data_IF_665495624249
#
_entry.id   IF_665495624249
#
_cell.length_a   1.000
_cell.length_b   1.000
_cell.length_c   1.000
_cell.angle_alpha   90.00
_cell.angle_beta   90.00
_cell.angle_gamma   90.00
#
_symmetry.space_group_name_H-M   'P 1'
#
loop_
_entity.id
_entity.type
_entity.pdbx_description
1 polymer ?
#
# COMPACT_ATOMS: atom_id res chain seq x y z
N UNK A 1 17.31 -25.78 5.72
CA UNK A 1 17.68 -24.63 5.22
C UNK A 1 16.24 -24.33 5.13
N UNK A 2 15.23 -23.42 6.12
CA UNK A 2 13.91 -22.84 5.49
C UNK A 2 14.30 -21.38 4.69
N UNK A 3 14.07 -21.09 3.61
CA UNK A 3 13.83 -20.10 2.69
C UNK A 3 13.43 -18.89 4.05
N UNK A 4 14.23 -17.72 4.54
CA UNK A 4 13.44 -16.53 5.37
C UNK A 4 12.71 -15.82 3.92
N UNK A 5 11.19 -16.06 4.38
CA UNK A 5 10.17 -15.30 3.52
C UNK A 5 10.18 -14.50 4.03
N UNK A 6 10.06 -13.54 2.80
CA UNK A 6 9.56 -11.86 3.07
C UNK A 6 8.19 -11.90 4.02
N UNK A 7 7.87 -11.12 5.18
CA UNK A 7 6.76 -10.77 5.43
C UNK A 7 5.78 -10.08 4.72
N UNK A 8 4.93 -10.80 4.16
CA UNK A 8 3.73 -9.72 3.40
C UNK A 8 3.67 -7.98 4.26
N UNK A 9 3.50 -8.47 5.36
CA UNK A 9 3.31 -6.87 6.16
C UNK A 9 5.05 -6.37 5.92
N UNK A 10 4.95 -5.28 6.28
CA UNK A 10 5.95 -4.40 6.63
C UNK A 10 6.13 -4.29 8.19
N UNK A 11 7.56 -4.78 8.57
CA UNK A 11 7.69 -4.95 9.81
C UNK A 11 7.91 -3.14 10.31
N UNK A 12 8.71 -2.49 9.78
CA UNK A 12 9.16 -1.46 9.70
C UNK A 12 7.64 -0.21 10.38
N UNK A 13 6.52 -0.59 9.27
CA UNK A 13 5.21 0.05 9.67
C UNK A 13 4.46 -0.09 10.17
N UNK A 14 4.57 -1.24 10.92
CA UNK A 14 3.55 -2.26 11.94
C UNK A 14 4.56 -1.81 12.88
N UNK A 15 5.97 -1.77 13.09
CA UNK A 15 6.33 -0.93 14.65
C UNK A 15 5.82 0.14 14.85
N UNK A 16 5.99 1.32 13.81
CA UNK A 16 5.15 2.63 14.04
C UNK A 16 4.14 2.62 14.54
N UNK A 17 2.95 1.78 13.63
CA UNK A 17 1.58 1.23 13.95
C UNK A 17 1.29 0.89 15.05
N UNK A 18 2.39 0.08 15.66
CA UNK A 18 1.86 0.17 17.23
C UNK A 18 2.37 0.63 17.79
N UNK A 19 3.64 1.40 17.72
CA UNK A 19 4.19 2.59 19.12
C UNK A 19 2.71 3.44 18.68
N UNK A 20 2.04 4.02 18.10
CA UNK A 20 1.34 4.98 17.89
C UNK A 20 0.20 4.55 18.43
N UNK A 21 0.02 3.12 17.86
CA UNK A 21 -1.76 2.97 18.95
C UNK A 21 -1.41 2.33 19.92
N UNK A 22 -0.39 2.07 20.58
CA UNK A 22 -0.10 1.85 22.50
C UNK A 22 0.17 3.18 23.06
N UNK A 23 -0.04 4.26 22.33
CA UNK A 23 0.03 5.51 22.95
C UNK A 23 -0.69 6.10 23.94
N UNK A 24 -1.18 6.53 24.60
CA UNK A 24 -2.41 6.60 25.93
C UNK A 24 -2.29 8.20 25.49
N UNK A 25 -1.45 8.83 25.46
CA UNK A 25 -1.57 10.39 24.93
C UNK A 25 -1.23 10.78 23.25
N UNK A 26 -2.30 11.97 23.24
CA UNK A 26 -2.02 12.27 21.60
C UNK A 26 -0.54 12.55 21.44
N UNK A 27 0.42 12.17 20.52
CA UNK A 27 1.21 12.27 20.08
C UNK A 27 1.52 13.22 18.35
N UNK A 28 2.10 13.82 18.34
CA UNK A 28 2.70 14.60 17.20
C UNK A 28 3.63 13.08 16.93
N UNK A 29 3.39 12.96 15.52
CA UNK A 29 4.37 12.00 14.69
C UNK A 29 4.66 13.19 13.10
N UNK A 30 5.41 12.93 12.56
CA UNK A 30 5.78 13.35 11.01
C UNK A 30 6.84 12.32 10.86
N UNK A 31 6.86 11.07 10.02
CA UNK A 31 7.63 10.26 9.91
C UNK A 31 7.39 9.78 8.50
N UNK A 32 9.05 9.73 7.70
CA UNK A 32 8.78 8.87 6.69
C UNK A 32 9.48 7.61 6.61
N UNK A 33 9.08 6.61 5.98
CA UNK A 33 9.72 5.06 5.88
C UNK A 33 9.96 5.09 4.52
N UNK A 34 11.31 4.55 4.06
CA UNK A 34 11.44 3.90 2.64
C UNK A 34 12.02 2.75 2.55
N UNK A 35 11.44 1.63 1.97
CA UNK A 35 11.36 0.33 1.51
C UNK A 35 11.66 -0.28 0.54
N UNK A 36 12.02 -1.76 0.45
CA UNK A 36 12.43 -2.08 -1.29
C UNK A 36 10.71 -1.92 -1.93
N UNK A 37 11.56 -2.28 -3.13
CA UNK A 37 10.85 -1.77 -4.26
C UNK A 37 10.10 -0.12 -4.31
N UNK A 38 11.15 0.69 -3.85
CA UNK A 38 10.95 2.45 -3.86
C UNK A 38 9.76 2.84 -3.36
N UNK A 39 9.18 2.19 -2.36
CA UNK A 39 8.10 2.22 -1.68
C UNK A 39 8.25 3.21 -0.80
N UNK A 40 7.66 4.44 -0.24
CA UNK A 40 7.71 5.65 0.43
C UNK A 40 6.37 5.75 1.26
N UNK A 41 6.22 5.28 2.47
CA UNK A 41 5.62 5.86 3.84
C UNK A 41 6.04 7.03 4.28
N UNK A 42 4.41 7.72 4.35
CA UNK A 42 4.59 9.20 5.03
C UNK A 42 3.54 9.14 6.29
N UNK A 43 3.62 8.94 7.59
CA UNK A 43 3.19 8.54 8.75
C UNK A 43 2.68 10.40 9.58
N UNK A 44 1.74 10.33 9.82
CA UNK A 44 0.89 11.68 10.28
C UNK A 44 0.13 11.64 11.51
N UNK A 45 0.33 12.06 12.48
CA UNK A 45 -0.72 12.05 13.61
C UNK A 45 -0.33 13.32 14.25
N UNK A 46 -1.63 13.94 14.48
CA UNK A 46 -1.40 15.52 15.23
C UNK A 46 -2.24 15.70 16.73
N UNK A 47 -1.55 16.58 17.37
CA UNK A 47 -2.10 16.38 18.49
C UNK A 47 -3.23 17.24 19.07
N UNK A 48 -3.94 18.02 17.70
CA UNK A 48 -5.43 18.48 17.52
C UNK A 48 -5.98 17.85 16.99
N UNK A 49 -5.93 16.23 16.17
CA UNK A 49 -7.00 15.79 15.82
C UNK A 49 -6.36 13.83 16.26
N UNK A 50 -6.45 14.15 17.59
CA UNK A 50 -5.86 12.71 18.00
C UNK A 50 -6.82 11.86 17.72
N UNK A 51 -7.85 11.82 16.73
CA UNK A 51 -8.70 10.33 16.51
C UNK A 51 -7.85 9.93 14.86
N UNK A 52 -7.59 10.73 14.30
CA UNK A 52 -7.17 10.39 12.54
C UNK A 52 -5.50 10.37 12.46
N UNK A 53 -5.09 9.71 12.18
CA UNK A 53 -3.87 9.06 11.71
C UNK A 53 -3.79 8.80 9.91
N UNK A 54 -2.71 9.23 9.68
CA UNK A 54 -2.83 9.31 8.01
C UNK A 54 -1.72 8.57 8.08
N UNK A 55 -1.80 7.73 6.51
CA UNK A 55 -0.81 7.10 6.33
C UNK A 55 -0.80 7.16 4.61
N UNK A 56 0.45 8.11 4.22
CA UNK A 56 0.38 8.56 2.51
C UNK A 56 1.60 7.28 2.36
N UNK A 57 1.36 7.08 0.92
CA UNK A 57 2.04 5.85 0.18
C UNK A 57 2.12 6.44 -1.03
N UNK A 58 3.46 6.44 -1.31
CA UNK A 58 4.17 6.20 -2.94
C UNK A 58 4.99 5.17 -3.47
N UNK A 59 4.50 4.50 -4.42
CA UNK A 59 5.34 3.30 -5.31
C UNK A 59 5.14 3.30 -6.24
N UNK A 60 6.00 2.54 -6.76
CA UNK A 60 5.98 2.58 -8.47
C UNK A 60 5.08 1.90 -8.97
N UNK A 61 4.05 2.16 -10.37
CA UNK A 61 3.32 1.48 -10.64
C UNK A 61 3.88 0.46 -11.68
N UNK A 62 3.58 -0.83 -11.33
CA UNK A 62 3.78 -2.00 -12.27
C UNK A 62 3.99 -1.92 -13.69
N UNK A 63 2.78 -1.00 -14.27
CA UNK A 63 2.98 -1.10 -15.50
C UNK A 63 2.26 0.24 -16.16
N UNK A 64 3.14 0.82 -17.26
CA UNK A 64 2.44 2.00 -17.83
C UNK A 64 2.00 2.19 -18.96
N UNK A 65 0.99 0.54 -19.11
CA UNK A 65 0.44 0.36 -20.35
C UNK A 65 -0.71 1.52 -20.54
N UNK A 66 -1.37 2.22 -19.37
CA UNK A 66 -2.25 2.95 -19.81
C UNK A 66 -2.30 3.78 -18.58
N UNK A 67 -1.52 5.12 -19.49
CA UNK A 67 -1.41 6.30 -17.95
C UNK A 67 -2.68 6.67 -17.78
N UNK A 68 -2.96 5.92 -16.45
CA UNK A 68 -4.24 6.98 -15.39
C UNK A 68 -3.50 7.56 -14.65
N UNK A 69 -4.03 8.92 -14.87
CA UNK A 69 -3.64 10.21 -13.70
C UNK A 69 -3.22 9.86 -12.34
N UNK A 70 -1.91 10.11 -12.55
CA UNK A 70 -1.62 10.36 -10.94
C UNK A 70 -1.99 9.83 -9.80
N UNK A 71 -2.42 8.35 -9.91
CA UNK A 71 -3.08 7.90 -8.64
C UNK A 71 -3.28 6.03 -8.95
N UNK A 72 -3.60 5.71 -7.93
CA UNK A 72 -3.77 3.69 -8.14
C UNK A 72 -5.27 3.79 -9.45
N UNK A 73 -4.73 2.31 -9.88
CA UNK A 73 -6.28 2.03 -10.71
C UNK A 73 -7.34 1.80 -9.31
N UNK A 74 -8.43 2.25 -9.79
CA UNK A 74 -9.41 1.73 -9.19
C UNK A 74 -9.83 0.17 -8.46
N UNK A 75 -9.65 -0.78 -9.18
CA UNK A 75 -9.27 -1.99 -8.83
C UNK A 75 -8.00 -2.03 -7.45
N UNK A 76 -7.23 -1.26 -7.49
CA UNK A 76 -5.72 -1.16 -6.55
C UNK A 76 -6.94 -0.87 -5.16
N UNK A 77 -7.49 0.33 -5.62
CA UNK A 77 -7.78 1.29 -4.49
C UNK A 77 -9.36 0.36 -4.10
N UNK A 78 -10.11 -0.38 -4.50
CA UNK A 78 -10.84 -1.21 -4.02
C UNK A 78 -10.35 -2.43 -3.41
N UNK A 79 -9.55 -2.94 -4.13
CA UNK A 79 -8.67 -3.82 -2.80
C UNK A 79 -7.62 -3.70 -1.53
N UNK A 80 -7.49 -2.41 -1.51
CA UNK A 80 -6.99 -1.45 -0.14
C UNK A 80 -8.25 -1.48 0.65
N UNK A 81 -9.06 -0.85 0.28
CA UNK A 81 -10.76 -0.28 0.99
C UNK A 81 -10.62 -1.51 2.04
N UNK A 82 -10.72 -2.75 0.80
CA UNK A 82 -10.89 -4.10 1.44
C UNK A 82 -10.02 -4.18 2.92
N UNK A 83 -8.97 -3.73 3.29
CA UNK A 83 -8.21 -3.49 4.58
C UNK A 83 -9.11 -3.41 6.10
N UNK A 84 -9.39 -4.10 6.64
CA UNK A 84 -9.61 -3.80 7.65
C UNK A 84 -10.93 -2.61 6.98
N UNK A 85 -11.89 -2.74 7.02
CA UNK A 85 -12.72 -1.53 6.32
C UNK A 85 -13.57 -0.63 6.94
N UNK A 86 -13.54 -1.17 8.45
CA UNK A 86 -14.22 -0.53 9.51
C UNK A 86 -12.49 0.69 10.50
N UNK A 87 -11.87 0.14 9.97
CA UNK A 87 -10.55 0.88 10.54
C UNK A 87 -9.40 2.07 9.38
N UNK A 88 -9.88 1.38 8.33
CA UNK A 88 -8.82 2.18 6.99
C UNK A 88 -10.32 2.82 6.00
N UNK A 89 -9.80 3.74 6.02
CA UNK A 89 -10.44 4.90 4.88
C UNK A 89 -9.63 5.40 3.90
N UNK A 90 -9.89 5.00 2.44
CA UNK A 90 -9.22 6.40 1.43
C UNK A 90 -9.59 7.51 2.04
N UNK A 91 -8.87 8.82 1.74
CA UNK A 91 -8.81 9.70 1.59
C UNK A 91 -8.71 10.47 0.06
N UNK A 92 -9.44 11.19 -0.74
CA UNK A 92 -9.38 11.84 -1.47
C UNK A 92 -9.45 13.53 -1.54
N UNK A 93 -8.87 13.64 -2.72
CA UNK A 93 -8.03 13.51 -3.06
C UNK A 93 -6.44 13.04 -2.20
N UNK A 94 -5.31 12.16 -2.61
CA UNK A 94 -4.35 11.81 -1.69
C UNK A 94 -3.79 13.43 -1.74
N UNK A 95 -2.92 13.31 -0.58
CA UNK A 95 -1.74 14.29 -0.08
C UNK A 95 -0.98 14.33 -1.03
N UNK A 96 -0.24 15.60 -1.39
CA UNK A 96 0.46 16.07 -2.07
C UNK A 96 1.92 15.20 -2.19
N UNK A 97 2.24 14.58 -2.92
CA UNK A 97 3.16 13.82 -3.53
C UNK A 97 2.91 12.23 -3.45
N UNK A 98 1.86 11.97 -2.93
CA UNK A 98 1.58 10.61 -3.07
C UNK A 98 0.16 10.25 -3.69
N UNK A 99 0.63 8.71 -4.08
CA UNK A 99 -0.67 8.36 -4.44
C UNK A 99 -1.72 7.76 -3.85
N UNK A 100 -1.52 7.81 -2.67
CA UNK A 100 -2.54 6.94 -2.01
C UNK A 100 -2.36 7.88 -0.28
N UNK A 101 -3.69 8.26 0.28
CA UNK A 101 -3.89 8.27 1.99
C UNK A 101 -4.69 7.68 2.36
N UNK A 102 -4.47 7.04 3.09
CA UNK A 102 -5.54 6.34 4.15
C UNK A 102 -5.32 6.86 5.86
N UNK A 103 -6.68 7.49 5.88
CA UNK A 103 -6.64 7.38 7.25
C UNK A 103 -6.98 6.82 8.24
N UNK A 104 -6.18 6.46 9.27
CA UNK A 104 -7.01 5.00 10.13
C UNK A 104 -7.50 5.43 11.40
N UNK A 105 -8.71 4.96 11.45
CA UNK A 105 -9.43 5.12 13.06
C UNK A 105 -8.72 4.35 14.11
N UNK A 106 -7.86 4.70 14.48
CA UNK A 106 -6.91 3.41 16.11
C UNK A 106 -8.18 3.41 16.67
N UNK A 107 -9.26 3.91 16.99
CA UNK A 107 -10.34 3.95 18.12
C UNK A 107 -10.94 3.37 18.09
N UNK A 108 -11.43 2.58 16.79
CA UNK A 108 -12.18 1.46 16.40
C UNK A 108 -11.20 0.03 16.62
N UNK A 109 -9.91 -0.19 16.61
CA UNK A 109 -9.33 -1.09 17.18
C UNK A 109 -9.43 -1.68 18.35
N UNK A 110 -9.85 -2.81 18.19
CA UNK A 110 -10.20 -3.92 19.60
C UNK A 110 -9.06 -3.86 20.47
N UNK A 111 -9.36 -3.49 21.67
CA UNK A 111 -7.75 -3.93 22.90
C UNK A 111 -7.98 -5.18 22.95
N UNK A 112 -6.25 -5.72 23.18
CA UNK A 112 -5.94 -6.61 23.61
C UNK A 112 -5.16 -7.44 21.83
N UNK A 113 -5.00 -8.72 21.95
CA UNK A 113 -4.37 -9.51 21.28
C UNK A 113 -4.91 -9.13 19.34
N UNK A 114 -6.21 -8.83 19.69
CA UNK A 114 -6.61 -8.78 17.92
C UNK A 114 -6.15 -7.25 17.57
N UNK A 115 -5.73 -6.59 18.15
CA UNK A 115 -5.01 -5.19 17.64
C UNK A 115 -3.55 -5.30 16.78
N UNK A 116 -2.73 -6.40 17.52
CA UNK A 116 -1.56 -6.73 16.57
C UNK A 116 -1.85 -7.39 14.97
N UNK A 117 -3.02 -8.15 14.67
CA UNK A 117 -3.26 -8.61 13.63
C UNK A 117 -4.05 -7.21 12.88
N UNK A 118 -4.46 -6.26 13.54
CA UNK A 118 -5.45 -5.62 12.43
C UNK A 118 -4.24 -4.56 12.05
N UNK A 119 -3.11 -3.98 13.07
CA UNK A 119 -2.24 -3.39 12.39
C UNK A 119 -1.26 -4.16 11.61
N UNK A 120 -1.17 -5.49 11.39
CA UNK A 120 -0.58 -6.56 10.89
C UNK A 120 -0.97 -6.33 9.24
N UNK A 121 -2.38 -6.36 9.53
CA UNK A 121 -2.95 -6.61 8.42
C UNK A 121 -2.80 -5.12 7.28
N UNK A 122 -3.52 -3.53 7.80
CA UNK A 122 -2.50 -2.38 7.44
C UNK A 122 -1.52 -2.17 6.90
N UNK A 123 0.03 -2.90 7.78
CA UNK A 123 0.56 -2.98 7.06
C UNK A 123 1.32 -3.92 5.79
N UNK A 124 -0.06 -4.48 5.53
CA UNK A 124 0.60 -5.24 4.18
C UNK A 124 0.07 -4.03 2.84
N UNK A 125 -0.93 -3.11 3.33
CA UNK A 125 -0.87 -2.05 2.08
C UNK A 125 -0.10 -2.25 1.00
N UNK A 126 1.44 -2.36 1.01
CA UNK A 126 1.77 -2.32 -0.46
C UNK A 126 1.91 -3.73 -1.07
N UNK A 127 1.68 -4.88 -0.34
CA UNK A 127 1.51 -6.06 -1.05
C UNK A 127 0.03 -6.15 -1.50
N UNK A 128 -0.73 -5.45 -0.74
CA UNK A 128 -2.29 -5.24 -1.66
C UNK A 128 -2.30 -4.60 -2.89
N UNK A 129 -1.15 -3.48 -2.90
CA UNK A 129 -1.30 -2.81 -4.49
C UNK A 129 -0.40 -3.49 -5.01
N UNK A 130 0.74 -4.07 -4.82
CA UNK A 130 1.60 -5.18 -5.78
C UNK A 130 0.70 -6.26 -6.39
N UNK A 131 -0.52 -6.87 -5.74
CA UNK A 131 -0.60 -7.75 -6.18
C UNK A 131 -1.98 -7.79 -6.40
N UNK A 132 -2.41 -6.35 -6.48
CA UNK A 132 -4.18 -5.79 -7.44
C UNK A 132 -3.12 -5.55 -8.87
N UNK A 133 -2.35 -5.21 -8.65
CA UNK A 133 -1.60 -4.43 -9.88
C UNK A 133 -1.53 -5.34 -11.12
N UNK A 134 -0.64 -6.50 -10.68
CA UNK A 134 -0.39 -7.77 -11.03
C UNK A 134 -1.22 -8.25 -11.28
N UNK A 135 -2.43 -8.89 -10.49
CA UNK A 135 -3.72 -9.33 -10.68
C UNK A 135 -4.28 -8.67 -12.16
N UNK A 136 -4.69 -7.34 -12.18
CA UNK A 136 -4.69 -6.82 -13.10
C UNK A 136 -3.95 -6.73 -14.30
N UNK A 137 -2.89 -6.78 -14.24
CA UNK A 137 -1.86 -6.70 -15.41
C UNK A 137 -2.39 -8.45 -15.91
N UNK A 138 -2.03 -9.15 -15.43
CA UNK A 138 -2.32 -10.97 -15.76
C UNK A 138 -3.92 -11.41 -16.81
N UNK A 139 -4.77 -10.29 -15.75
CA UNK A 139 -6.16 -10.21 -16.70
C UNK A 139 -6.40 -9.78 -18.02
N UNK A 140 -5.38 -8.65 -17.84
CA UNK A 140 -5.28 -8.05 -19.16
C UNK A 140 -4.10 -8.59 -20.28
N UNK A 141 -3.59 -9.69 -19.95
CA UNK A 141 -2.40 -10.46 -20.83
C UNK A 141 -3.43 -11.20 -21.57
N UNK A 142 -4.74 -12.20 -21.49
CA UNK A 142 -5.56 -12.88 -22.51
C UNK A 142 -6.35 -11.32 -23.33
N UNK A 143 -6.10 -10.72 -23.37
CA UNK A 143 -7.09 -9.62 -23.96
C UNK A 143 -5.98 -8.65 -25.01
N UNK A 144 -5.09 -8.55 -24.95
CA UNK A 144 -4.21 -7.97 -25.70
C UNK A 144 -3.67 -8.43 -27.27
N UNK A 145 -3.43 -9.81 -27.12
CA UNK A 145 -2.59 -10.94 -27.46
C UNK A 145 -2.92 -11.91 -29.15
N UNK A 146 -4.79 -11.44 -29.42
CA UNK A 146 -5.03 -12.21 -30.66
C UNK A 146 -4.52 -11.19 -31.94
N UNK A 147 -3.83 -10.06 -31.81
CA UNK A 147 -4.08 -9.55 -33.32
C UNK A 147 -2.69 -9.68 -34.26
N UNK A 148 -1.68 -10.14 -33.91
CA UNK A 148 -0.26 -10.49 -34.96
C UNK A 148 0.60 -11.42 -34.33
N UNK A 149 0.23 -12.94 -33.17
CA UNK A 149 0.88 -13.98 -33.31
C UNK A 149 2.10 -14.23 -32.64
N UNK A 150 2.49 -12.91 -31.82
CA UNK A 150 3.62 -12.85 -31.05
C UNK A 150 3.12 -12.06 -29.65
N UNK A 151 3.59 -12.65 -28.80
CA UNK A 151 3.69 -12.59 -27.06
C UNK A 151 4.38 -11.24 -26.82
N UNK A 152 3.94 -10.17 -26.41
CA UNK A 152 5.17 -9.18 -25.88
C UNK A 152 5.14 -9.48 -24.83
N UNK A 153 6.59 -9.17 -24.25
CA UNK A 153 6.81 -9.27 -22.89
C UNK A 153 6.65 -8.08 -21.90
N UNK A 154 5.85 -8.32 -20.77
CA UNK A 154 5.24 -7.63 -19.86
C UNK A 154 6.45 -7.25 -19.29
N UNK A 155 6.93 -5.33 -19.41
CA UNK A 155 7.29 -4.78 -18.18
C UNK A 155 7.05 -4.24 -17.15
N UNK A 156 7.57 -4.82 -16.13
CA UNK A 156 6.99 -4.29 -15.17
C UNK A 156 7.99 -3.44 -14.61
N UNK A 157 7.69 -2.47 -13.72
CA UNK A 157 8.49 -1.45 -12.92
C UNK A 157 8.17 -1.64 -11.13
N UNK A 158 8.91 -2.60 -11.29
CA UNK A 158 8.73 -2.40 -9.25
C UNK A 158 10.40 -1.80 -8.49
N UNK A 159 10.91 -1.14 -9.65
CA UNK A 159 12.02 -0.27 -9.19
C UNK A 159 12.38 0.66 -10.25
N UNK A 160 12.40 1.92 -9.90
CA UNK A 160 13.01 3.25 -11.29
C UNK A 160 13.86 2.23 -12.24
N UNK A 161 15.35 1.85 -11.59
CA UNK A 161 16.44 1.30 -12.06
C UNK A 161 16.71 0.07 -12.21
N UNK A 162 15.59 -0.89 -11.89
CA UNK A 162 15.40 -1.95 -12.18
C UNK A 162 14.19 -2.82 -12.91
N UNK A 163 14.03 -2.37 -14.13
CA UNK A 163 12.66 -3.27 -14.61
C UNK A 163 12.94 -4.81 -14.83
N UNK A 164 11.90 -5.47 -14.78
CA UNK A 164 12.10 -7.18 -15.26
C UNK A 164 10.78 -7.33 -15.95
N UNK A 165 10.68 -8.21 -16.98
CA UNK A 165 9.91 -8.73 -18.05
C UNK A 165 9.17 -10.12 -17.78
N UNK A 166 7.92 -10.33 -17.97
CA UNK A 166 7.14 -11.62 -18.01
C UNK A 166 7.18 -12.06 -19.12
N UNK A 167 7.08 -13.06 -19.52
CA UNK A 167 7.40 -13.62 -20.87
C UNK A 167 6.28 -14.80 -20.75
#
# INVERSE_FOLDING_TARGET
PGMACFERASPALKEILLKLYRTEKPMELDHHLHEFGSVEYHIQSSASDPYHTYLSISTPLLSHGVLHSNGLPRYTIEMVNGICSDVVETVEPAREGYQLTLRLHFAKIPRGKDSVKIITEISTVQAVILSSQLKEMLRNVSSQDVSQGMYKPIKLVYHPREPFFVI
#
